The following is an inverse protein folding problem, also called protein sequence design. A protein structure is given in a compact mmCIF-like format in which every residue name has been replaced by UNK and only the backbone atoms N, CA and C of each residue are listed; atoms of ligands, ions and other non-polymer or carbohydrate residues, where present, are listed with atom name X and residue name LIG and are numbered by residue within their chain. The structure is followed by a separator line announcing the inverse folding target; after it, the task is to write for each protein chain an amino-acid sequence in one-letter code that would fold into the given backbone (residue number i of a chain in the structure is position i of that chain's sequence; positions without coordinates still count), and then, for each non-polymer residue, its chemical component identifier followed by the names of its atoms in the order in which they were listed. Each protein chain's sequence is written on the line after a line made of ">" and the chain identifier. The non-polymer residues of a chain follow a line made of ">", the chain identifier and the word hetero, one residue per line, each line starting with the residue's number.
data_IF_136529966234
#
_entry.id   IF_136529966234
#
_cell.length_a   1.000
_cell.length_b   1.000
_cell.length_c   1.000
_cell.angle_alpha   90.00
_cell.angle_beta   90.00
_cell.angle_gamma   90.00
#
_symmetry.space_group_name_H-M   'P 1'
#
loop_
_entity.id
_entity.type
_entity.pdbx_description
1 polymer ?
#
# COMPACT_ATOMS: atom_id res chain seq x y z
N UNK A 1 35.44 -60.27 14.48
CA UNK A 1 33.53 -60.21 14.73
C UNK A 1 33.43 -58.78 15.77
N UNK A 2 34.13 -58.12 16.04
CA UNK A 2 34.44 -56.68 17.03
C UNK A 2 34.78 -55.55 16.70
N UNK A 3 34.69 -55.16 15.31
CA UNK A 3 34.73 -54.03 14.37
C UNK A 3 33.27 -53.31 13.98
N UNK A 4 32.62 -54.26 13.65
CA UNK A 4 31.58 -53.93 12.94
C UNK A 4 30.41 -54.01 14.28
N UNK A 5 30.40 -54.05 15.42
CA UNK A 5 29.85 -53.46 16.89
C UNK A 5 30.28 -52.31 17.16
N UNK A 6 31.01 -51.95 16.97
CA UNK A 6 31.31 -50.63 17.20
C UNK A 6 31.27 -49.48 16.39
N UNK A 7 31.78 -49.87 15.19
CA UNK A 7 31.20 -48.92 14.18
C UNK A 7 29.61 -48.82 14.46
N UNK A 8 28.45 -50.20 15.09
CA UNK A 8 27.01 -49.66 14.84
C UNK A 8 26.79 -48.91 16.15
N UNK A 9 27.67 -48.72 17.19
CA UNK A 9 27.39 -48.27 18.64
C UNK A 9 27.83 -46.33 18.04
N UNK A 10 28.87 -46.40 17.28
CA UNK A 10 29.00 -44.87 16.68
C UNK A 10 27.79 -43.96 16.25
N UNK A 11 27.33 -44.97 15.22
CA UNK A 11 26.37 -44.44 14.37
C UNK A 11 24.84 -44.21 15.03
N UNK A 12 25.06 -44.99 16.66
CA UNK A 12 23.70 -44.53 16.66
C UNK A 12 24.01 -43.45 17.95
N UNK A 13 24.64 -43.14 18.46
CA UNK A 13 25.05 -42.11 18.95
C UNK A 13 25.37 -40.42 17.81
N UNK A 14 25.14 -40.26 16.34
CA UNK A 14 24.61 -39.10 15.91
C UNK A 14 23.29 -38.72 15.51
N UNK A 15 22.43 -39.42 15.99
CA UNK A 15 21.43 -39.09 15.48
C UNK A 15 20.47 -38.66 16.75
N UNK A 16 21.13 -38.16 18.19
CA UNK A 16 20.46 -37.72 19.32
C UNK A 16 20.19 -35.92 19.56
N UNK A 17 21.02 -35.35 18.47
CA UNK A 17 21.27 -33.74 18.40
C UNK A 17 19.93 -33.50 17.30
N UNK A 18 18.70 -34.30 17.46
CA UNK A 18 17.23 -33.19 17.43
C UNK A 18 17.21 -31.66 17.91
N UNK A 19 17.66 -30.39 17.89
CA UNK A 19 17.44 -29.61 18.73
C UNK A 19 15.40 -29.34 18.50
N UNK A 20 15.31 -30.30 19.60
CA UNK A 20 13.40 -30.07 20.14
C UNK A 20 12.70 -27.92 20.36
N UNK A 21 12.60 -28.02 18.95
CA UNK A 21 11.81 -26.83 19.42
C UNK A 21 10.27 -27.13 19.91
N UNK A 22 10.54 -27.17 21.30
CA UNK A 22 8.94 -27.58 21.95
C UNK A 22 7.98 -26.81 21.51
N UNK A 23 6.67 -26.90 20.50
CA UNK A 23 5.80 -25.73 20.69
C UNK A 23 5.05 -25.45 22.09
N UNK A 24 5.55 -24.16 21.97
CA UNK A 24 4.80 -23.57 22.75
C UNK A 24 3.46 -23.56 23.06
N UNK A 25 2.87 -24.41 24.51
CA UNK A 25 1.29 -24.91 23.90
C UNK A 25 0.44 -23.33 24.35
N UNK A 26 0.69 -22.63 24.43
CA UNK A 26 -0.14 -21.43 24.31
C UNK A 26 0.59 -20.06 24.12
N UNK A 27 0.19 -18.84 23.40
CA UNK A 27 1.04 -17.57 22.97
C UNK A 27 1.35 -17.20 24.11
N UNK A 28 2.97 -16.19 24.59
CA UNK A 28 2.50 -15.73 25.58
C UNK A 28 2.61 -14.66 25.34
N UNK A 29 1.74 -14.04 26.25
CA UNK A 29 1.46 -12.64 25.84
C UNK A 29 2.57 -11.60 25.98
N UNK A 30 2.43 -10.64 25.32
CA UNK A 30 3.38 -9.63 24.67
C UNK A 30 3.80 -8.93 25.78
N UNK A 31 4.67 -8.48 26.95
CA UNK A 31 4.70 -7.78 28.34
C UNK A 31 4.08 -6.46 27.35
N UNK A 32 3.20 -5.42 27.73
CA UNK A 32 2.93 -4.21 26.94
C UNK A 32 4.08 -3.14 27.09
N UNK A 33 5.03 -3.48 27.75
CA UNK A 33 6.17 -2.54 27.52
C UNK A 33 7.16 -3.20 25.94
N UNK A 34 6.92 -4.20 25.56
CA UNK A 34 7.43 -4.16 24.03
C UNK A 34 6.36 -4.31 23.22
N UNK A 35 4.79 -3.38 23.53
CA UNK A 35 4.02 -3.99 22.50
C UNK A 35 4.42 -2.23 21.71
N UNK A 36 4.86 -1.31 22.40
CA UNK A 36 5.05 0.08 21.65
C UNK A 36 6.12 -0.29 20.63
N UNK A 37 7.06 -1.70 20.45
CA UNK A 37 8.14 -1.45 19.43
C UNK A 37 7.66 -1.78 18.09
N UNK A 38 6.54 -2.32 18.00
CA UNK A 38 5.32 -2.79 17.06
C UNK A 38 4.52 -1.82 16.57
N UNK A 39 5.25 -0.61 16.74
CA UNK A 39 4.36 0.86 16.19
C UNK A 39 3.22 0.77 16.62
N UNK A 40 2.33 1.12 17.39
CA UNK A 40 2.00 2.51 17.77
C UNK A 40 1.02 3.13 16.82
N UNK A 41 1.26 3.06 15.90
CA UNK A 41 0.69 3.90 14.13
C UNK A 41 -0.32 4.65 14.77
N UNK A 42 -1.28 4.66 15.88
CA UNK A 42 -2.02 5.49 15.94
C UNK A 42 -2.23 6.59 17.23
N UNK A 43 -1.55 7.28 17.13
CA UNK A 43 -1.62 8.78 17.90
C UNK A 43 -2.45 9.48 17.25
N UNK A 44 -3.51 9.33 16.81
CA UNK A 44 -4.52 10.16 16.18
C UNK A 44 -5.51 9.97 16.29
N UNK A 45 -6.36 10.75 17.50
CA UNK A 45 -7.52 10.27 17.56
C UNK A 45 -8.02 9.72 16.48
N UNK A 46 -9.09 8.49 16.48
CA UNK A 46 -10.10 7.81 16.00
C UNK A 46 -9.26 7.63 13.91
N UNK A 47 -8.76 6.78 13.79
CA UNK A 47 -9.04 5.88 12.68
C UNK A 47 -10.26 5.41 12.85
N UNK A 48 -11.42 6.38 12.43
CA UNK A 48 -12.73 5.16 12.62
C UNK A 48 -12.99 5.10 10.98
N UNK A 49 -12.63 4.09 10.88
CA UNK A 49 -12.45 3.63 9.06
C UNK A 49 -11.86 2.16 8.86
N UNK A 50 -12.88 1.75 7.86
CA UNK A 50 -12.39 0.15 6.99
C UNK A 50 -11.64 0.36 5.87
N UNK A 51 -12.37 1.53 5.48
CA UNK A 51 -11.30 1.51 3.69
C UNK A 51 -10.38 2.45 4.42
N UNK A 52 -9.18 2.49 3.19
CA UNK A 52 -7.80 2.68 2.90
C UNK A 52 -8.40 3.82 1.69
N UNK A 53 -7.81 5.23 1.54
CA UNK A 53 -7.49 6.18 0.29
C UNK A 53 -6.17 5.82 0.43
N UNK A 54 -5.75 7.11 -0.86
CA UNK A 54 -4.63 7.32 -0.78
C UNK A 54 -4.24 9.11 -1.08
N UNK A 55 -4.04 9.78 -0.23
CA UNK A 55 -3.63 11.27 -0.53
C UNK A 55 -2.10 11.68 -0.60
N UNK A 56 -2.26 12.69 -1.54
CA UNK A 56 -0.66 13.61 -1.47
C UNK A 56 0.05 13.47 0.16
N UNK A 57 1.01 13.40 0.34
CA UNK A 57 1.90 13.70 1.42
C UNK A 57 2.16 14.74 1.28
N UNK A 58 2.40 15.45 2.62
CA UNK A 58 3.27 16.81 2.88
C UNK A 58 4.69 16.32 2.21
N UNK A 59 5.16 17.33 1.24
CA UNK A 59 6.48 17.12 0.83
C UNK A 59 7.59 18.48 1.09
N UNK A 60 8.72 18.29 1.15
CA UNK A 60 9.60 19.33 1.01
C UNK A 60 9.74 19.69 -0.67
N UNK A 61 10.19 20.83 -0.95
CA UNK A 61 10.41 21.33 -2.58
C UNK A 61 11.57 20.15 -3.35
N UNK A 62 12.49 20.13 -2.29
CA UNK A 62 13.86 18.94 -2.90
C UNK A 62 12.95 17.20 -2.72
N UNK A 63 11.86 16.69 -2.04
CA UNK A 63 11.59 15.21 -1.92
C UNK A 63 10.64 15.21 -3.17
N UNK A 64 10.85 13.63 -3.92
CA UNK A 64 9.96 13.26 -4.45
C UNK A 64 8.10 13.33 -3.94
N UNK A 65 7.05 13.74 -4.59
CA UNK A 65 5.65 13.64 -4.46
C UNK A 65 5.87 12.07 -3.76
N UNK A 66 4.97 11.59 -2.28
CA UNK A 66 4.13 10.55 -2.09
C UNK A 66 2.80 10.24 -2.08
N UNK A 67 2.49 9.31 -1.77
CA UNK A 67 1.31 9.14 -1.30
C UNK A 67 1.15 8.38 0.22
N UNK A 68 0.41 8.93 0.93
CA UNK A 68 0.11 8.73 2.51
C UNK A 68 -1.49 8.20 2.71
N UNK A 69 -1.36 6.38 3.10
CA UNK A 69 -2.49 6.36 3.08
C UNK A 69 -3.34 6.82 4.60
N UNK A 70 -4.48 6.83 4.23
CA UNK A 70 -5.82 7.61 5.41
C UNK A 70 -7.12 6.37 5.58
N UNK A 71 -7.58 6.42 6.39
CA UNK A 71 -8.79 5.86 6.65
C UNK A 71 -9.78 6.17 6.29
N UNK A 72 -11.12 5.61 6.03
CA UNK A 72 -12.34 6.46 5.73
C UNK A 72 -13.17 5.46 6.20
N UNK A 73 -13.94 5.97 6.82
CA UNK A 73 -15.56 5.32 7.30
C UNK A 73 -16.62 5.59 6.59
N UNK A 74 -16.33 4.72 5.29
CA UNK A 74 -17.38 4.97 4.37
C UNK A 74 -17.71 3.15 3.82
N UNK A 75 -19.01 3.13 2.69
CA UNK A 75 -19.11 1.95 2.79
C UNK A 75 -18.35 1.18 1.71
N UNK A 76 -17.89 -0.48 1.78
CA UNK A 76 -16.82 -1.20 1.31
C UNK A 76 -16.91 -1.26 -0.60
N UNK A 77 -17.99 -0.56 -1.11
CA UNK A 77 -18.47 -1.18 -2.80
C UNK A 77 -17.21 0.45 -3.29
N UNK A 78 -16.89 0.13 -4.37
CA UNK A 78 -15.79 0.14 -5.16
C UNK A 78 -16.13 2.06 -5.09
N UNK A 79 -17.50 2.76 -5.50
CA UNK A 79 -17.96 3.87 -5.65
C UNK A 79 -18.15 4.83 -4.65
N UNK A 80 -18.51 3.85 -3.28
CA UNK A 80 -18.23 4.59 -2.19
C UNK A 80 -16.70 4.58 -2.05
N UNK A 81 -15.54 4.00 -2.21
CA UNK A 81 -14.55 4.03 -1.49
C UNK A 81 -13.85 5.65 -2.71
N UNK A 82 -14.42 5.14 -3.73
CA UNK A 82 -13.80 6.26 -5.02
C UNK A 82 -14.25 7.95 -5.11
N UNK A 83 -15.81 7.80 -4.54
CA UNK A 83 -16.13 9.15 -4.47
C UNK A 83 -15.36 9.49 -3.16
N UNK A 84 -15.38 8.76 -1.95
CA UNK A 84 -14.73 9.04 -0.48
C UNK A 84 -12.79 9.91 -0.92
N UNK A 85 -12.41 9.75 -2.35
CA UNK A 85 -11.15 9.53 -2.63
C UNK A 85 -11.21 10.81 -3.79
N UNK A 86 -12.23 11.05 -4.10
CA UNK A 86 -12.51 12.47 -5.13
C UNK A 86 -12.85 13.46 -4.23
N UNK A 87 -13.40 13.26 -3.35
CA UNK A 87 -13.97 14.49 -2.39
C UNK A 87 -11.97 14.97 -1.66
N UNK A 88 -11.37 14.48 -1.71
CA UNK A 88 -10.12 15.13 -1.70
C UNK A 88 -10.16 15.04 -0.06
N UNK A 89 -8.98 15.62 0.53
CA UNK A 89 -8.52 15.71 2.15
C UNK A 89 -9.90 16.38 2.42
N UNK A 90 -10.16 15.63 4.08
CA UNK A 90 -10.89 16.32 5.25
C UNK A 90 -10.55 17.54 5.75
N UNK A 91 -10.58 18.63 6.55
CA UNK A 91 -10.52 19.23 7.10
C UNK A 91 -9.06 19.30 7.79
N UNK A 92 -9.35 18.10 8.77
CA UNK A 92 -8.50 17.76 9.38
C UNK A 92 -6.54 17.39 8.80
N UNK A 93 -7.07 16.48 7.63
CA UNK A 93 -6.35 15.98 6.53
C UNK A 93 -5.85 17.10 6.22
N UNK A 94 -6.14 17.98 5.74
CA UNK A 94 -5.69 19.52 5.04
C UNK A 94 -4.52 20.36 6.19
N UNK A 95 -5.36 20.31 7.34
CA UNK A 95 -4.51 20.88 8.68
C UNK A 95 -2.83 20.23 9.01
N UNK A 96 -2.86 18.63 8.61
CA UNK A 96 -1.63 18.01 8.00
C UNK A 96 -0.81 18.23 7.37
N UNK A 97 -1.52 19.06 6.07
CA UNK A 97 -0.77 19.25 4.72
C UNK A 97 -0.74 18.05 3.64
N UNK A 98 -1.90 16.85 4.42
CA UNK A 98 -2.32 16.42 3.13
C UNK A 98 -3.06 17.06 1.74
N UNK A 99 -2.75 16.81 0.21
CA UNK A 99 -3.59 17.13 -0.63
C UNK A 99 -4.10 16.11 -1.40
N UNK A 100 -4.04 16.73 -2.49
CA UNK A 100 -4.68 15.73 -3.60
C UNK A 100 -4.44 16.14 -5.14
N UNK A 101 -3.61 15.25 -6.23
CA UNK A 101 -3.53 15.89 -7.47
C UNK A 101 -5.16 15.46 -8.70
N UNK A 102 -5.99 14.92 -7.75
CA UNK A 102 -7.59 14.64 -8.26
C UNK A 102 -8.07 15.64 -8.35
N UNK A 103 -8.94 16.89 -9.55
CA UNK A 103 -9.21 17.72 -9.50
C UNK A 103 -10.58 17.73 -8.58
N UNK A 104 -10.99 18.83 -8.13
CA UNK A 104 -11.96 18.87 -7.30
C UNK A 104 -13.61 18.32 -7.84
N UNK A 105 -13.39 19.19 -9.61
CA UNK A 105 -14.77 18.52 -10.01
C UNK A 105 -14.86 17.26 -10.66
N UNK A 106 -13.99 16.54 -10.76
CA UNK A 106 -13.97 14.52 -10.93
C UNK A 106 -14.63 14.27 -10.41
N UNK A 107 -15.51 13.90 -11.50
CA UNK A 107 -17.00 13.26 -11.29
C UNK A 107 -16.75 11.15 -11.61
N UNK A 108 -17.23 10.48 -10.67
CA UNK A 108 -17.76 9.41 -11.00
C UNK A 108 -18.47 9.00 -11.40
N UNK A 109 -18.42 8.73 -12.96
CA UNK A 109 -20.04 8.02 -14.16
C UNK A 109 -19.92 6.53 -13.40
N UNK A 110 -19.14 6.17 -13.32
CA UNK A 110 -19.46 4.37 -13.67
C UNK A 110 -18.32 3.80 -12.54
N UNK A 111 -18.80 2.80 -11.85
CA UNK A 111 -17.31 1.75 -11.13
C UNK A 111 -18.06 0.20 -11.59
N UNK A 112 -17.33 -0.63 -12.45
CA UNK A 112 -17.24 -1.99 -12.55
C UNK A 112 -16.34 -3.05 -12.45
N UNK A 113 -16.67 -4.03 -11.53
CA UNK A 113 -15.75 -5.08 -11.69
C UNK A 113 -16.40 -6.02 -12.62
N UNK A 114 -14.54 -6.82 -13.05
CA UNK A 114 -14.96 -7.82 -14.09
C UNK A 114 -13.52 -8.86 -13.38
N UNK A 115 -13.90 -9.46 -12.97
CA UNK A 115 -12.53 -10.81 -12.21
C UNK A 115 -12.33 -9.92 -11.33
N UNK A 116 -10.88 -9.66 -11.50
CA UNK A 116 -10.32 -9.06 -10.56
C UNK A 116 -9.77 -7.47 -11.23
N UNK A 117 -10.70 -6.70 -12.44
CA UNK A 117 -10.37 -5.98 -12.73
C UNK A 117 -11.26 -4.64 -12.64
N UNK A 118 -11.14 -3.71 -11.52
CA UNK A 118 -12.10 -2.35 -11.79
C UNK A 118 -11.96 -1.26 -12.55
N UNK A 119 -13.10 -1.05 -13.68
CA UNK A 119 -13.25 -0.24 -14.36
C UNK A 119 -13.55 0.89 -13.94
N UNK A 120 -13.26 1.94 -14.14
CA UNK A 120 -13.47 3.13 -13.80
C UNK A 120 -13.84 4.20 -14.79
N UNK A 121 -14.54 5.04 -14.80
CA UNK A 121 -14.73 6.10 -15.79
C UNK A 121 -15.70 6.98 -14.92
N UNK A 122 -14.73 8.43 -15.46
CA UNK A 122 -14.58 9.65 -15.07
C UNK A 122 -15.32 10.65 -15.57
N UNK A 123 -15.31 11.81 -15.61
CA UNK A 123 -15.64 12.64 -16.65
C UNK A 123 -14.71 13.59 -17.26
N UNK A 124 -14.82 14.12 -18.25
CA UNK A 124 -13.30 14.69 -19.22
C UNK A 124 -12.73 15.86 -18.15
N UNK A 125 -12.84 16.38 -17.41
CA UNK A 125 -11.98 17.22 -16.41
C UNK A 125 -10.39 16.63 -16.14
N UNK A 126 -10.39 15.42 -15.84
CA UNK A 126 -9.70 14.35 -15.54
C UNK A 126 -8.58 14.42 -17.03
N UNK A 127 -8.57 14.77 -18.11
CA UNK A 127 -7.88 15.18 -19.39
C UNK A 127 -7.01 15.93 -19.15
N UNK A 128 -7.39 17.48 -18.65
CA UNK A 128 -7.05 18.84 -18.22
C UNK A 128 -5.61 18.97 -17.53
N UNK A 129 -5.52 18.24 -16.39
CA UNK A 129 -4.50 17.87 -16.02
C UNK A 129 -3.04 18.24 -16.81
N UNK A 130 -2.14 18.48 -15.92
CA UNK A 130 -0.25 18.49 -16.54
C UNK A 130 -0.18 17.02 -16.41
N UNK A 131 0.91 16.55 -17.41
CA UNK A 131 1.66 15.34 -17.21
C UNK A 131 1.68 14.85 -16.13
N UNK A 132 2.64 15.64 -15.11
CA UNK A 132 2.79 15.04 -13.85
C UNK A 132 2.02 15.15 -12.71
N UNK A 133 0.83 15.99 -12.98
CA UNK A 133 -0.42 15.95 -12.10
C UNK A 133 -1.45 14.44 -12.74
N UNK A 134 -1.37 14.41 -13.88
CA UNK A 134 -1.45 13.16 -14.34
C UNK A 134 -1.38 11.94 -13.85
N UNK A 135 0.32 11.80 -13.75
CA UNK A 135 0.46 10.69 -13.56
C UNK A 135 0.13 9.93 -11.56
N UNK A 136 -0.16 11.27 -10.75
CA UNK A 136 -0.56 11.79 -9.10
C UNK A 136 -1.49 11.24 -9.19
N UNK A 137 -3.05 11.52 -9.97
CA UNK A 137 -3.92 11.37 -9.85
C UNK A 137 -4.56 9.89 -10.69
N UNK A 138 -3.49 9.59 -11.65
CA UNK A 138 -3.79 8.01 -11.91
C UNK A 138 -3.45 7.14 -10.39
N UNK A 139 -2.14 7.47 -9.66
CA UNK A 139 -1.55 6.92 -8.52
C UNK A 139 -2.26 6.77 -7.62
N UNK A 140 -3.21 7.66 -7.03
CA UNK A 140 -3.60 7.72 -6.36
C UNK A 140 -4.88 6.79 -6.43
N UNK A 141 -5.92 6.79 -7.52
CA UNK A 141 -6.73 6.30 -7.96
C UNK A 141 -6.08 4.50 -7.92
N UNK A 142 -5.55 4.32 -8.38
CA UNK A 142 -4.80 2.95 -8.84
C UNK A 142 -4.59 2.01 -7.26
N UNK A 143 -3.63 3.19 -6.82
CA UNK A 143 -3.25 2.36 -5.41
C UNK A 143 -4.72 2.35 -4.01
N UNK A 144 -5.57 3.11 -4.15
CA UNK A 144 -6.86 3.33 -3.36
C UNK A 144 -7.51 2.18 -3.97
N UNK A 145 -7.48 2.34 -5.07
CA UNK A 145 -8.88 1.01 -5.97
C UNK A 145 -8.39 -0.26 -5.47
N UNK A 146 -6.49 -0.66 -5.36
CA UNK A 146 -6.42 -1.92 -5.50
C UNK A 146 -6.37 -2.33 -4.03
N UNK A 147 -6.78 -1.37 -3.00
CA UNK A 147 -6.95 -1.47 -1.89
C UNK A 147 -8.22 -2.54 -1.33
N UNK A 148 -8.68 -2.57 -2.49
CA UNK A 148 -10.59 -2.86 -2.24
C UNK A 148 -10.32 -4.51 -2.59
N UNK A 149 -11.17 -5.17 -1.27
CA UNK A 149 -11.24 -6.66 -1.67
C UNK A 149 -11.55 -7.53 -3.30
N UNK A 150 -10.32 -7.78 -3.36
CA UNK A 150 -10.85 -8.92 -5.09
C UNK A 150 -10.47 -8.07 -6.22
N UNK A 151 -9.74 -6.81 -6.05
CA UNK A 151 -9.55 -5.75 -7.04
C UNK A 151 -8.12 -5.90 -7.31
N UNK A 152 -7.64 -6.27 -7.86
CA UNK A 152 -5.58 -6.01 -8.58
C UNK A 152 -5.21 -5.17 -9.28
N UNK A 153 -6.35 -5.02 -10.60
CA UNK A 153 -6.16 -3.79 -11.47
C UNK A 153 -7.27 -2.63 -11.75
N UNK A 154 -6.90 -1.80 -12.36
CA UNK A 154 -7.48 -0.45 -12.84
C UNK A 154 -7.64 -0.60 -14.26
N UNK A 155 -8.84 -0.19 -14.75
CA UNK A 155 -9.03 -0.15 -16.53
C UNK A 155 -9.89 1.25 -16.20
N UNK A 156 -9.02 2.66 -16.37
CA UNK A 156 -9.22 3.89 -16.41
C UNK A 156 -10.14 3.99 -17.25
N UNK A 157 -10.68 5.16 -17.66
CA UNK A 157 -11.69 5.64 -18.80
C UNK A 157 -12.32 7.16 -18.72
N UNK A 158 -12.24 7.95 -19.59
CA UNK A 158 -12.88 9.00 -19.66
C UNK A 158 -14.14 9.14 -20.47
N UNK A 159 -15.27 9.63 -20.36
CA UNK A 159 -16.45 9.92 -21.11
C UNK A 159 -16.68 8.61 -21.59
N UNK A 160 -16.49 7.38 -20.82
CA UNK A 160 -16.57 5.97 -21.69
C UNK A 160 -15.41 5.48 -22.24
N UNK A 161 -14.25 6.42 -23.27
CA UNK A 161 -13.42 5.90 -23.90
C UNK A 161 -12.59 5.53 -23.10
N UNK A 162 -11.45 4.65 -23.96
CA UNK A 162 -10.62 4.60 -23.02
C UNK A 162 -8.93 4.83 -23.56
N UNK A 163 -8.23 5.32 -23.01
CA UNK A 163 -6.89 6.03 -22.86
C UNK A 163 -5.82 5.81 -23.06
N UNK A 164 -4.41 5.89 -22.98
CA UNK A 164 -3.13 5.97 -22.46
C UNK A 164 -2.92 6.43 -20.96
N UNK A 165 -2.40 5.70 -20.42
CA UNK A 165 -2.36 6.09 -18.82
C UNK A 165 -0.51 6.47 -18.74
N UNK A 166 -0.36 7.24 -18.06
CA UNK A 166 1.17 7.32 -17.09
C UNK A 166 1.22 6.19 -16.30
N UNK A 167 2.28 5.86 -16.00
CA UNK A 167 2.83 4.81 -15.31
C UNK A 167 3.79 5.68 -14.11
N UNK A 168 4.35 5.09 -13.26
CA UNK A 168 4.82 6.09 -11.63
C UNK A 168 6.32 6.75 -12.90
N UNK A 169 6.91 5.86 -13.92
CA UNK A 169 8.32 5.88 -14.64
C UNK A 169 7.85 7.12 -15.87
N UNK A 170 6.65 7.41 -15.74
CA UNK A 170 6.31 8.51 -17.08
C UNK A 170 6.03 7.75 -17.87
N UNK A 171 6.32 6.14 -18.37
CA UNK A 171 5.81 5.67 -19.76
C UNK A 171 4.01 5.45 -19.79
N UNK A 172 3.73 5.51 -20.93
CA UNK A 172 2.19 5.44 -21.28
C UNK A 172 1.54 4.01 -21.19
N UNK A 173 0.51 3.60 -20.70
CA UNK A 173 0.32 2.40 -20.79
C UNK A 173 -1.28 2.43 -21.53
N UNK A 174 -1.72 1.70 -21.80
CA UNK A 174 -3.31 0.97 -22.37
C UNK A 174 -3.65 -0.51 -21.57
N UNK A 175 -3.12 -0.74 -21.06
CA UNK A 175 -3.47 -1.76 -20.30
C UNK A 175 -3.95 -1.83 -18.89
N UNK A 176 -4.70 -2.56 -17.96
CA UNK A 176 -4.90 -2.08 -17.43
C UNK A 176 -3.86 -2.20 -15.69
N UNK A 177 -3.64 -1.15 -14.91
CA UNK A 177 -2.97 -0.57 -14.39
C UNK A 177 -2.93 -1.48 -13.06
N UNK A 178 -1.87 -1.33 -12.50
CA UNK A 178 -1.55 -2.41 -10.99
C UNK A 178 -0.86 -1.15 -9.90
N UNK A 179 -1.26 -1.21 -8.74
CA UNK A 179 0.07 -0.66 -7.73
C UNK A 179 1.45 -0.95 -8.25
N UNK A 180 1.65 -2.00 -8.74
CA UNK A 180 3.41 -2.20 -8.70
C UNK A 180 3.71 -1.34 -9.90
N UNK A 181 3.12 -0.54 -10.89
CA UNK A 181 3.36 0.64 -11.87
C UNK A 181 3.52 1.71 -11.32
N UNK A 182 3.45 2.02 -9.86
CA UNK A 182 3.90 3.29 -8.69
C UNK A 182 4.69 2.66 -7.78
N UNK A 183 6.21 1.95 -8.00
CA UNK A 183 7.09 2.19 -7.50
C UNK A 183 7.67 2.91 -6.41
N UNK A 184 7.70 2.79 -5.22
CA UNK A 184 8.35 3.93 -4.35
C UNK A 184 7.15 5.11 -4.34
N UNK A 185 6.30 5.55 -4.98
CA UNK A 185 5.37 6.45 -4.88
C UNK A 185 4.55 6.67 -3.59
N UNK A 186 4.33 5.28 -2.65
CA UNK A 186 3.89 4.90 -1.81
C UNK A 186 4.74 5.63 -0.43
N UNK A 187 4.46 6.12 0.85
CA UNK A 187 5.27 6.27 1.93
C UNK A 187 5.53 5.22 2.36
N UNK A 188 6.21 4.52 3.14
CA UNK A 188 7.07 3.68 3.95
C UNK A 188 6.74 3.74 5.38
N UNK A 189 5.80 2.76 6.25
CA UNK A 189 5.25 3.10 7.07
C UNK A 189 6.84 2.27 7.78
N UNK A 190 7.68 1.97 7.16
CA UNK A 190 9.30 1.49 8.21
C UNK A 190 10.14 2.49 8.25
N UNK A 191 10.15 2.92 9.79
CA UNK A 191 11.11 3.44 10.21
C UNK A 191 12.22 3.66 9.36
N UNK A 192 13.22 4.65 9.35
CA UNK A 192 14.85 4.95 8.37
C UNK A 192 15.36 4.16 9.36
N UNK A 193 16.47 2.56 8.57
CA UNK A 193 17.40 2.02 9.37
C UNK A 193 18.43 2.91 9.84
N UNK A 194 18.80 2.78 11.45
CA UNK A 194 19.96 3.48 11.15
C UNK A 194 21.02 3.24 10.59
N UNK A 195 21.96 4.10 9.48
CA UNK A 195 23.30 3.88 8.61
C UNK A 195 23.80 3.12 9.76
N UNK A 196 24.40 1.93 8.54
CA UNK A 196 25.49 1.36 9.35
C UNK A 196 26.64 2.28 9.68
N UNK A 197 27.73 2.24 10.80
CA UNK A 197 28.24 3.16 10.94
C UNK A 197 29.56 2.84 10.29
N UNK A 198 30.22 3.71 9.70
CA UNK A 198 31.22 3.57 9.05
C UNK A 198 32.68 2.97 9.65
N UNK A 199 33.06 1.56 9.02
CA UNK A 199 34.26 1.02 9.76
C UNK A 199 34.89 2.21 10.06
N UNK A 200 35.80 2.58 11.18
CA UNK A 200 36.86 3.24 11.59
C UNK A 200 38.18 3.17 11.06
N UNK A 201 38.52 4.00 10.17
CA UNK A 201 39.69 4.07 9.16
C UNK A 201 41.21 3.76 10.13
#
# INVERSE_FOLDING_TARGET
>A
MRIRSIVVLFLALVVGSACAIQPEAVPNDVPEERSGVFGDQSTGDEAAGTNRIFLLAPTDAEEPQRLRSVLRDVGSTAASVLNSLFAGPNAAERAEGLDTAIPAETGLQTARTTGEILTIDVNDVFAELTPDGLRLAVAQIVTTATQIDGIRAVQLRVEGEERVWPMGNGELTDRPLTAFDYPGLVESSQPAFPGTPSPAA
#
